data_IF_272397215009
#
_entry.id   IF_272397215009
#
_cell.length_a   1.000
_cell.length_b   1.000
_cell.length_c   1.000
_cell.angle_alpha   90.00
_cell.angle_beta   90.00
_cell.angle_gamma   90.00
#
_symmetry.space_group_name_H-M   'P 1'
#
loop_
_entity.id
_entity.type
_entity.pdbx_description
1 polymer ?
#
# COMPACT_ATOMS: atom_id res chain seq x y z
N UNK A 1 4.06 -6.48 3.70
CA UNK A 1 4.21 -6.16 5.36
C UNK A 1 5.00 -7.58 5.87
N UNK A 2 6.12 -7.92 5.03
CA UNK A 2 7.04 -9.23 4.99
C UNK A 2 8.38 -8.54 5.86
N UNK A 3 8.97 -7.22 5.38
CA UNK A 3 9.72 -6.46 5.82
C UNK A 3 9.62 -6.40 7.23
N UNK A 4 8.68 -5.77 7.31
CA UNK A 4 8.43 -5.93 9.02
C UNK A 4 8.74 -6.94 10.53
N UNK A 5 8.53 -8.39 9.47
CA UNK A 5 8.50 -9.94 10.03
C UNK A 5 9.98 -10.17 9.81
N UNK A 6 10.71 -9.59 9.06
CA UNK A 6 12.02 -9.97 9.16
C UNK A 6 12.98 -9.27 9.63
N UNK A 7 12.87 -8.05 10.10
CA UNK A 7 13.31 -7.52 11.43
C UNK A 7 13.06 -7.62 12.53
N UNK A 8 11.60 -7.65 12.78
CA UNK A 8 11.16 -7.75 14.25
C UNK A 8 11.37 -9.46 14.52
N UNK A 9 11.43 -10.39 13.20
CA UNK A 9 11.99 -11.52 13.73
C UNK A 9 13.20 -11.79 14.20
N UNK A 10 14.40 -10.70 14.35
CA UNK A 10 15.63 -10.72 14.76
C UNK A 10 15.62 -9.72 15.87
N UNK A 11 14.61 -9.67 16.59
CA UNK A 11 14.28 -8.84 17.75
C UNK A 11 15.12 -10.01 19.33
N UNK A 12 15.83 -9.80 19.81
CA UNK A 12 16.55 -10.39 20.95
C UNK A 12 15.66 -9.87 22.03
N UNK A 13 14.89 -10.52 22.48
CA UNK A 13 14.11 -9.99 23.81
C UNK A 13 14.40 -9.47 24.87
N UNK A 14 13.85 -7.92 25.26
CA UNK A 14 14.64 -7.44 26.26
C UNK A 14 13.44 -7.34 27.85
N UNK A 15 14.26 -7.34 28.56
CA UNK A 15 13.38 -7.28 29.90
C UNK A 15 12.09 -6.92 30.15
N UNK A 16 11.83 -5.51 29.49
CA UNK A 16 11.14 -4.44 29.61
C UNK A 16 10.58 -3.83 28.25
N UNK A 17 10.55 -4.35 27.61
CA UNK A 17 10.35 -4.06 25.87
C UNK A 17 9.85 -5.31 25.23
N UNK A 18 8.43 -5.67 24.95
CA UNK A 18 8.02 -7.16 24.43
C UNK A 18 7.81 -6.49 23.18
N UNK A 19 8.25 -8.20 22.01
CA UNK A 19 8.33 -8.15 20.93
C UNK A 19 7.47 -7.48 20.33
N UNK A 20 6.24 -7.23 20.57
CA UNK A 20 4.69 -6.98 19.89
C UNK A 20 5.11 -5.09 19.61
N UNK A 21 5.33 -4.51 20.69
CA UNK A 21 5.95 -3.05 20.72
C UNK A 21 6.95 -2.82 19.68
N UNK A 22 8.17 -3.66 19.79
CA UNK A 22 9.09 -3.51 18.48
C UNK A 22 8.44 -3.50 16.85
N UNK A 23 7.44 -4.48 17.25
CA UNK A 23 7.08 -4.98 15.33
C UNK A 23 5.65 -3.99 15.68
N UNK A 24 4.84 -3.27 16.33
CA UNK A 24 4.40 -2.45 15.75
C UNK A 24 4.84 -0.94 15.58
N UNK A 25 6.57 -1.10 16.37
CA UNK A 25 6.86 0.26 16.08
C UNK A 25 7.36 0.16 14.70
N UNK A 26 8.44 -1.18 14.47
CA UNK A 26 8.47 -1.29 12.70
C UNK A 26 7.85 -1.14 11.83
N UNK A 27 6.74 -1.81 12.12
CA UNK A 27 5.54 -1.40 11.01
C UNK A 27 5.09 -0.10 10.64
N UNK A 28 4.87 0.96 11.97
CA UNK A 28 4.60 2.24 11.19
C UNK A 28 5.58 2.94 10.60
N UNK A 29 7.17 2.25 11.12
CA UNK A 29 7.81 3.31 10.62
C UNK A 29 7.86 2.71 8.69
N UNK A 30 7.98 1.77 8.61
CA UNK A 30 8.08 1.20 7.04
C UNK A 30 6.64 1.71 6.34
N UNK A 31 5.26 1.71 7.12
CA UNK A 31 4.21 1.88 6.64
C UNK A 31 3.96 3.83 6.43
N UNK A 32 4.67 4.45 7.21
CA UNK A 32 4.17 6.23 7.29
C UNK A 32 5.82 6.64 7.18
N UNK A 33 6.82 6.15 7.02
CA UNK A 33 7.92 6.68 7.35
C UNK A 33 8.35 6.80 8.24
N UNK A 34 7.69 7.32 9.72
CA UNK A 34 7.98 7.47 11.11
C UNK A 34 7.62 6.82 12.02
N UNK A 35 7.61 6.77 13.36
CA UNK A 35 7.40 5.79 13.87
C UNK A 35 8.03 6.75 15.78
N UNK A 36 6.89 6.57 16.38
CA UNK A 36 7.23 6.75 17.71
C UNK A 36 6.84 5.59 18.83
N UNK A 37 7.48 6.27 19.95
CA UNK A 37 7.22 4.50 20.89
C UNK A 37 7.39 6.06 21.98
N UNK A 38 6.28 5.73 22.88
CA UNK A 38 5.76 6.62 24.26
C UNK A 38 6.90 5.80 25.98
N UNK A 39 6.98 6.35 26.20
CA UNK A 39 7.85 6.06 27.18
C UNK A 39 7.30 6.29 29.09
N UNK A 40 6.76 5.15 29.18
CA UNK A 40 5.82 5.02 30.07
C UNK A 40 6.45 5.46 31.47
N UNK A 41 5.81 6.36 32.04
CA UNK A 41 7.00 6.12 33.62
C UNK A 41 5.98 6.25 35.06
N UNK A 42 6.78 5.65 36.39
CA UNK A 42 6.02 5.35 37.04
C UNK A 42 5.84 6.94 38.33
N UNK A 43 5.32 6.53 39.28
CA UNK A 43 4.79 7.81 39.55
C UNK A 43 6.11 8.47 40.40
N UNK A 44 7.39 7.84 40.65
CA UNK A 44 8.76 8.68 41.02
C UNK A 44 9.34 8.75 39.41
N UNK A 45 8.62 8.92 38.33
CA UNK A 45 9.12 9.38 36.96
C UNK A 45 10.20 8.95 36.36
N UNK A 46 10.39 7.50 36.60
CA UNK A 46 11.64 6.44 36.22
C UNK A 46 10.67 5.99 35.10
N UNK A 47 11.34 5.50 33.81
CA UNK A 47 10.76 5.01 32.70
C UNK A 47 10.83 3.24 32.78
N UNK A 48 9.47 2.82 33.13
CA UNK A 48 8.96 1.21 33.47
C UNK A 48 9.02 0.67 31.97
N UNK A 49 8.86 1.02 30.91
CA UNK A 49 8.11 0.43 29.82
C UNK A 49 7.97 1.75 28.58
N UNK A 50 7.58 0.90 27.03
CA UNK A 50 7.68 1.53 26.07
C UNK A 50 6.57 1.25 25.76
N UNK A 51 5.71 2.20 24.84
CA UNK A 51 4.59 1.80 24.07
C UNK A 51 4.08 2.60 22.51
N UNK A 52 4.05 1.86 21.35
CA UNK A 52 4.23 2.23 20.11
C UNK A 52 3.00 3.18 20.15
N UNK A 53 3.03 4.64 19.81
CA UNK A 53 1.94 4.77 19.34
C UNK A 53 1.48 5.01 17.83
N UNK A 54 0.27 5.31 17.16
CA UNK A 54 0.16 5.06 15.98
C UNK A 54 0.37 6.74 14.87
N UNK A 55 1.13 6.44 14.27
CA UNK A 55 1.51 7.41 13.15
C UNK A 55 0.55 8.07 12.52
N UNK A 56 -0.51 7.17 12.53
CA UNK A 56 -1.79 8.22 11.45
C UNK A 56 -2.68 8.99 12.05
N UNK A 57 -2.30 8.26 13.94
CA UNK A 57 -3.42 9.59 14.90
C UNK A 57 -1.82 10.84 15.19
N UNK A 58 -0.93 10.48 15.26
CA UNK A 58 0.34 11.29 16.04
C UNK A 58 0.35 12.45 15.23
N UNK A 59 0.77 13.55 15.50
CA UNK A 59 1.39 14.79 15.06
C UNK A 59 2.38 15.54 15.52
N UNK A 60 3.39 16.08 14.87
CA UNK A 60 4.90 16.44 15.53
C UNK A 60 4.00 18.48 15.77
N UNK A 61 4.25 18.98 16.76
CA UNK A 61 3.83 20.13 17.00
C UNK A 61 5.09 21.03 16.24
N UNK A 62 4.84 22.24 15.83
CA UNK A 62 6.29 23.17 15.35
C UNK A 62 6.58 24.39 16.27
N UNK A 63 6.37 23.60 17.51
CA UNK A 63 7.15 24.35 18.62
C UNK A 63 7.68 23.23 19.59
N UNK A 64 7.99 22.16 19.13
CA UNK A 64 8.14 20.99 19.99
C UNK A 64 6.74 20.28 20.82
N UNK A 65 7.46 18.52 20.69
CA UNK A 65 6.57 17.64 21.09
C UNK A 65 5.61 17.20 20.60
N UNK A 66 4.72 16.52 20.59
CA UNK A 66 3.08 15.97 19.62
C UNK A 66 2.03 15.97 20.44
N UNK A 67 0.98 15.60 19.47
CA UNK A 67 -0.10 15.55 19.64
C UNK A 67 -1.06 14.40 19.46
N UNK A 68 -1.78 13.41 19.70
CA UNK A 68 -2.05 12.22 19.71
C UNK A 68 -3.49 12.41 19.35
N UNK A 69 -4.33 11.99 18.77
CA UNK A 69 -5.62 12.53 18.12
C UNK A 69 -6.25 11.06 18.94
N UNK A 70 -7.51 11.56 19.53
CA UNK A 70 -7.85 10.46 20.21
C UNK A 70 -9.42 10.16 19.40
N UNK A 71 -10.21 8.92 18.95
CA UNK A 71 -11.24 9.05 18.53
C UNK A 71 -12.69 9.87 19.05
N UNK A 72 -12.54 10.40 20.29
CA UNK A 72 -13.80 11.28 21.00
C UNK A 72 -13.51 12.70 20.63
N UNK A 73 -12.45 12.75 19.47
CA UNK A 73 -12.45 14.69 19.28
C UNK A 73 -10.81 15.12 20.15
N UNK A 74 -10.97 14.17 21.13
CA UNK A 74 -9.79 15.07 22.48
C UNK A 74 -8.36 14.43 21.70
N UNK A 75 -7.63 15.11 22.71
CA UNK A 75 -6.03 15.50 22.26
C UNK A 75 -5.11 15.23 23.32
N UNK A 76 -4.43 13.86 23.47
CA UNK A 76 -3.36 14.27 24.21
C UNK A 76 -2.02 15.00 24.03
N UNK A 77 -1.75 15.28 25.24
CA UNK A 77 -0.57 15.80 24.56
C UNK A 77 1.31 15.36 25.39
N UNK A 78 2.16 15.14 24.35
CA UNK A 78 3.14 14.49 24.53
C UNK A 78 4.34 15.74 24.71
N UNK A 79 5.49 15.82 25.78
CA UNK A 79 6.32 16.50 25.59
C UNK A 79 7.93 15.96 24.41
N UNK A 80 8.56 16.17 24.23
CA UNK A 80 9.72 16.00 23.43
C UNK A 80 10.58 14.61 23.66
N UNK A 81 10.75 14.88 25.33
CA UNK A 81 11.54 14.12 25.92
C UNK A 81 10.77 13.10 26.38
N UNK A 82 9.36 12.47 26.18
CA UNK A 82 8.78 11.45 26.43
C UNK A 82 8.50 10.57 25.30
N UNK A 83 8.71 11.17 24.26
CA UNK A 83 8.76 10.20 22.95
C UNK A 83 10.00 9.95 21.89
N UNK A 84 9.99 8.84 22.03
CA UNK A 84 11.28 8.35 20.70
C UNK A 84 10.81 8.87 19.64
N UNK A 85 11.18 9.26 18.74
CA UNK A 85 10.84 9.33 17.11
C UNK A 85 11.88 9.00 16.40
N UNK A 86 11.45 8.15 15.49
CA UNK A 86 12.28 7.95 14.51
C UNK A 86 11.91 8.01 13.23
N UNK A 87 12.46 8.79 12.35
CA UNK A 87 11.69 9.33 10.44
C UNK A 87 12.77 8.58 10.25
N UNK A 88 12.06 8.72 8.92
CA UNK A 88 13.30 7.99 7.53
C UNK A 88 13.16 9.64 6.93
N UNK A 89 14.81 10.16 6.43
CA UNK A 89 14.69 11.58 6.28
C UNK A 89 13.80 11.94 4.97
N UNK A 90 13.24 12.75 4.69
CA UNK A 90 12.29 13.67 4.38
C UNK A 90 12.93 15.08 3.67
N UNK A 91 13.62 15.02 2.12
CA UNK A 91 14.36 16.12 1.67
C UNK A 91 13.42 17.41 1.96
N UNK A 92 12.36 17.06 1.81
CA UNK A 92 10.93 18.67 1.41
C UNK A 92 11.19 19.56 2.73
N UNK A 93 10.27 18.53 3.45
CA UNK A 93 9.69 18.70 4.77
C UNK A 93 10.15 19.03 6.01
N UNK A 94 11.14 18.43 5.83
CA UNK A 94 11.93 17.28 7.22
C UNK A 94 11.19 17.78 8.55
N UNK A 95 9.71 17.65 8.94
CA UNK A 95 9.19 16.85 9.74
C UNK A 95 8.84 15.91 9.97
N UNK A 96 8.19 15.17 9.04
CA UNK A 96 7.89 13.68 9.00
C UNK A 96 8.95 12.94 7.88
N UNK A 97 8.87 11.74 8.49
CA UNK A 97 9.43 10.95 7.61
C UNK A 97 8.68 10.40 6.16
N UNK A 98 9.53 10.10 5.24
CA UNK A 98 9.09 9.83 4.06
C UNK A 98 8.78 8.75 3.89
N UNK A 99 8.17 7.27 3.40
CA UNK A 99 8.32 6.07 3.19
C UNK A 99 8.84 5.97 1.52
N UNK A 100 9.82 4.79 1.58
CA UNK A 100 10.51 4.55 0.41
C UNK A 100 9.41 4.08 -0.62
N UNK A 101 8.71 3.60 -0.35
CA UNK A 101 7.40 3.00 -1.70
C UNK A 101 6.91 4.10 -2.00
N UNK A 102 6.89 5.37 -1.39
CA UNK A 102 6.13 6.55 -1.96
C UNK A 102 6.03 6.58 -3.76
N UNK A 103 7.41 6.55 -3.92
CA UNK A 103 7.41 6.32 -5.58
C UNK A 103 6.73 5.40 -6.26
N UNK A 104 6.21 4.27 -5.66
CA UNK A 104 5.63 3.08 -6.52
C UNK A 104 4.24 3.07 -6.40
N UNK A 105 3.75 4.76 -5.75
CA UNK A 105 2.32 4.81 -5.20
C UNK A 105 1.63 4.72 -6.45
N UNK A 106 1.93 5.10 -7.52
CA UNK A 106 0.95 5.53 -8.91
C UNK A 106 0.93 4.20 -9.79
N UNK A 107 2.43 3.33 -9.70
CA UNK A 107 2.30 1.82 -10.33
C UNK A 107 0.94 0.73 -9.31
N UNK A 108 1.20 1.30 -8.04
CA UNK A 108 0.29 0.41 -6.87
C UNK A 108 -1.38 0.98 -7.75
N UNK A 109 -1.69 1.91 -7.97
CA UNK A 109 -2.72 2.30 -7.70
C UNK A 109 -3.31 2.40 -9.32
N UNK A 110 -2.37 1.68 -10.52
CA UNK A 110 -2.86 1.87 -11.78
C UNK A 110 -2.72 -0.30 -11.89
N UNK A 111 -2.11 -1.23 -10.78
CA UNK A 111 -2.76 -2.05 -10.63
C UNK A 111 -3.44 -2.34 -10.14
N UNK A 112 -3.94 -1.68 -8.88
CA UNK A 112 -5.69 -1.86 -8.78
C UNK A 112 -6.67 -1.57 -9.46
N UNK A 113 -6.63 -0.58 -10.29
CA UNK A 113 -7.66 0.22 -11.48
C UNK A 113 -7.87 -1.21 -12.36
N UNK A 114 -6.37 -1.51 -12.95
CA UNK A 114 -6.82 -2.58 -14.07
C UNK A 114 -7.25 -4.03 -13.22
N UNK A 115 -7.11 -4.40 -11.66
CA UNK A 115 -8.01 -5.18 -11.20
C UNK A 115 -9.63 -5.11 -11.19
N UNK A 116 -9.91 -3.96 -10.41
CA UNK A 116 -11.04 -3.05 -10.50
C UNK A 116 -11.98 -3.05 -12.00
N UNK A 117 -11.17 -2.75 -13.10
CA UNK A 117 -11.79 -2.72 -14.48
C UNK A 117 -12.23 -4.29 -14.81
N UNK A 118 -10.99 -5.24 -14.50
CA UNK A 118 -11.39 -6.30 -14.85
C UNK A 118 -12.19 -7.03 -14.23
N UNK A 119 -12.81 -7.10 -13.03
CA UNK A 119 -14.01 -7.40 -12.05
C UNK A 119 -14.73 -6.97 -12.78
N UNK A 120 -14.86 -5.40 -12.48
CA UNK A 120 -16.24 -4.72 -13.08
C UNK A 120 -16.29 -5.12 -14.87
N UNK A 121 -15.44 -5.45 -15.62
CA UNK A 121 -15.68 -5.99 -17.00
C UNK A 121 -16.49 -7.27 -17.11
N UNK A 122 -16.05 -8.29 -16.31
CA UNK A 122 -17.23 -9.68 -16.41
C UNK A 122 -18.08 -9.63 -15.44
N UNK A 123 -18.56 -8.42 -14.48
CA UNK A 123 -20.15 -8.63 -14.05
C UNK A 123 -20.86 -8.00 -15.23
N UNK A 124 -20.21 -7.40 -15.87
CA UNK A 124 -21.06 -6.74 -16.83
C UNK A 124 -21.18 -8.12 -18.07
N UNK A 125 -21.15 -9.19 -18.32
CA UNK A 125 -21.05 -10.77 -18.77
C UNK A 125 -19.85 -10.13 -19.80
N UNK A 126 -18.86 -9.48 -20.03
CA UNK A 126 -17.64 -9.67 -20.43
C UNK A 126 -17.44 -8.03 -21.69
N UNK A 127 -18.76 -7.39 -21.49
CA UNK A 127 -18.57 -6.65 -22.05
C UNK A 127 -18.15 -5.11 -21.60
N UNK A 128 -17.54 -4.01 -22.62
CA UNK A 128 -17.33 -2.83 -22.09
C UNK A 128 -18.61 -1.57 -22.10
N UNK A 129 -19.33 -2.07 -22.10
CA UNK A 129 -20.85 -1.41 -22.82
C UNK A 129 -20.60 -0.97 -24.61
N UNK A 130 -21.93 -0.77 -25.06
CA UNK A 130 -22.34 -0.33 -26.26
C UNK A 130 -22.65 0.80 -26.83
N UNK A 131 -22.26 1.71 -28.23
CA UNK A 131 -23.07 2.18 -28.61
C UNK A 131 -23.80 1.78 -29.75
N UNK A 132 -25.54 2.20 -29.24
CA UNK A 132 -26.59 1.69 -30.20
C UNK A 132 -27.07 2.92 -30.89
N UNK A 133 -26.92 2.23 -31.99
CA UNK A 133 -27.30 3.41 -33.57
C UNK A 133 -28.43 2.71 -33.91
N UNK A 134 -29.67 3.67 -33.82
CA UNK A 134 -30.61 3.32 -34.63
C UNK A 134 -30.83 4.62 -35.48
N UNK A 135 -31.48 4.10 -36.80
CA UNK A 135 -31.56 5.00 -37.79
C UNK A 135 -33.19 4.97 -38.40
N UNK A 136 -34.11 4.63 -37.54
CA UNK A 136 -35.42 4.36 -37.63
C UNK A 136 -36.23 5.89 -37.84
N UNK A 137 -36.61 6.34 -38.79
CA UNK A 137 -37.19 7.93 -39.05
C UNK A 137 -38.61 7.16 -38.51
N UNK A 138 -39.09 6.41 -38.03
CA UNK A 138 -40.77 6.32 -37.39
C UNK A 138 -40.86 5.86 -35.93
N UNK A 139 -39.42 6.25 -35.52
CA UNK A 139 -39.28 5.80 -34.12
C UNK A 139 -39.94 7.11 -33.39
N UNK A 140 -41.18 6.80 -32.43
CA UNK A 140 -41.45 8.03 -31.72
C UNK A 140 -41.25 8.36 -30.38
N UNK A 141 -40.87 9.63 -30.03
CA UNK A 141 -40.34 10.08 -28.64
C UNK A 141 -40.46 9.67 -27.79
N UNK A 142 -41.66 9.01 -27.20
CA UNK A 142 -41.75 7.89 -26.07
C UNK A 142 -41.04 6.34 -26.31
N UNK A 143 -41.00 6.03 -27.56
CA UNK A 143 -39.95 4.75 -27.66
C UNK A 143 -38.65 5.16 -27.67
N UNK A 144 -38.17 6.43 -27.92
CA UNK A 144 -36.50 6.81 -27.62
C UNK A 144 -36.51 6.83 -25.91
N UNK A 145 -37.35 7.39 -25.24
CA UNK A 145 -37.42 7.95 -24.11
C UNK A 145 -36.78 6.23 -23.22
N UNK A 146 -38.12 5.44 -23.81
CA UNK A 146 -38.38 3.74 -23.11
C UNK A 146 -36.52 2.89 -23.57
N UNK A 147 -36.42 3.64 -24.64
CA UNK A 147 -35.09 2.92 -25.03
C UNK A 147 -33.95 3.39 -24.16
N UNK A 148 -33.98 4.80 -24.10
CA UNK A 148 -32.94 5.04 -23.21
C UNK A 148 -33.28 4.82 -21.52
N UNK A 149 -34.17 4.33 -21.32
CA UNK A 149 -34.57 3.76 -19.82
C UNK A 149 -34.01 2.53 -19.90
N UNK A 150 -34.30 1.90 -20.64
CA UNK A 150 -33.61 0.41 -21.08
C UNK A 150 -32.48 0.29 -20.58
N UNK A 151 -31.66 0.60 -21.50
CA UNK A 151 -30.27 1.20 -22.00
C UNK A 151 -29.55 1.47 -20.61
N UNK A 152 -30.16 2.45 -19.88
CA UNK A 152 -29.60 3.30 -18.47
C UNK A 152 -30.63 2.33 -17.48
N UNK A 153 -30.66 1.87 -17.43
CA UNK A 153 -31.20 0.55 -16.34
C UNK A 153 -30.61 -0.81 -16.44
N UNK A 154 -30.85 -1.41 -17.69
CA UNK A 154 -29.68 -2.72 -17.51
C UNK A 154 -28.37 -2.31 -17.03
N UNK A 155 -28.00 -1.37 -16.11
CA UNK A 155 -27.00 -0.89 -15.18
C UNK A 155 -26.59 -2.01 -14.35
N UNK A 156 -26.00 -2.83 -13.89
CA UNK A 156 -25.41 -3.37 -12.67
C UNK A 156 -24.61 -1.64 -11.93
N UNK A 157 -24.39 -1.84 -11.15
CA UNK A 157 -23.78 -0.94 -9.84
C UNK A 157 -22.71 -0.61 -10.24
N UNK A 158 -22.14 0.18 -10.89
CA UNK A 158 -20.18 0.65 -11.08
C UNK A 158 -19.82 0.34 -12.17
N UNK A 159 -20.80 0.01 -13.52
CA UNK A 159 -20.41 -0.38 -14.68
C UNK A 159 -20.25 0.36 -15.61
N UNK A 160 -19.58 -0.08 -16.97
CA UNK A 160 -19.75 0.76 -17.94
C UNK A 160 -20.27 1.39 -18.40
N UNK A 161 -20.57 2.48 -19.17
CA UNK A 161 -21.77 3.07 -19.50
C UNK A 161 -22.06 2.70 -21.16
N UNK A 162 -23.30 2.52 -21.34
CA UNK A 162 -23.67 2.20 -22.87
C UNK A 162 -24.27 3.91 -23.04
N UNK A 163 -24.19 3.88 -24.65
CA UNK A 163 -24.66 5.49 -25.24
C UNK A 163 -25.87 5.17 -25.93
N UNK A 164 -27.05 5.60 -26.37
CA UNK A 164 -27.93 5.55 -27.39
C UNK A 164 -27.75 6.92 -28.01
N UNK A 165 -27.49 6.60 -29.39
CA UNK A 165 -27.34 7.52 -30.25
C UNK A 165 -28.38 7.28 -31.70
N UNK A 166 -30.02 8.18 -31.67
CA UNK A 166 -30.70 7.99 -33.01
C UNK A 166 -30.44 9.55 -34.25
N UNK A 167 -30.29 8.74 -35.33
CA UNK A 167 -30.19 9.79 -36.13
C UNK A 167 -31.12 9.61 -37.39
N UNK A 168 -31.93 10.30 -37.27
CA UNK A 168 -33.56 10.14 -38.39
C UNK A 168 -32.56 10.21 -39.79
N UNK A 169 -33.00 9.35 -41.09
CA UNK A 169 -32.24 9.47 -42.41
C UNK A 169 -30.84 9.36 -42.66
N UNK A 170 -30.57 8.40 -41.53
CA UNK A 170 -28.92 7.82 -41.84
C UNK A 170 -29.22 6.64 -42.82
N UNK A 171 -27.91 5.57 -43.46
CA UNK A 171 -27.97 4.69 -43.94
C UNK A 171 -29.03 3.48 -43.49
N UNK A 172 -29.66 2.74 -44.58
CA UNK A 172 -30.42 1.84 -44.66
C UNK A 172 -30.13 0.43 -43.62
N UNK A 173 -28.99 0.52 -42.93
CA UNK A 173 -28.69 -0.13 -41.41
C UNK A 173 -29.40 -0.22 -40.35
N UNK A 174 -30.82 -0.43 -40.25
CA UNK A 174 -31.90 0.26 -39.63
C UNK A 174 -31.05 0.58 -37.79
N UNK A 175 -30.31 -0.41 -37.58
CA UNK A 175 -29.99 -0.67 -36.54
C UNK A 175 -28.66 -1.38 -36.03
N UNK A 176 -27.77 -0.36 -35.49
CA UNK A 176 -26.17 -1.24 -35.32
C UNK A 176 -25.60 -0.97 -33.77
N UNK A 177 -25.19 -2.04 -33.02
CA UNK A 177 -24.56 -2.33 -31.63
C UNK A 177 -23.23 -1.93 -32.66
N UNK A 178 -22.32 -0.34 -32.01
CA UNK A 178 -21.05 -0.77 -31.97
C UNK A 178 -20.42 -0.69 -30.61
N UNK A 179 -19.86 -1.68 -30.54
CA UNK A 179 -19.00 -1.92 -29.50
C UNK A 179 -17.98 -1.23 -28.86
N UNK A 180 -18.32 -0.46 -27.64
CA UNK A 180 -16.96 0.49 -27.03
C UNK A 180 -16.01 -0.14 -26.40
N UNK A 181 -14.70 -0.12 -26.90
CA UNK A 181 -13.73 -0.75 -26.43
C UNK A 181 -13.21 -1.94 -27.30
N UNK A 182 -12.40 -2.35 -28.43
CA UNK A 182 -11.80 -3.38 -28.53
C UNK A 182 -11.10 -4.58 -27.74
N UNK A 183 -11.11 -5.49 -27.97
CA UNK A 183 -11.22 -6.95 -27.47
C UNK A 183 -9.41 -6.95 -27.46
N UNK A 184 -9.12 -6.09 -28.44
CA UNK A 184 -7.12 -6.31 -28.78
C UNK A 184 -6.73 -5.63 -27.56
N UNK A 185 -7.54 -5.34 -26.38
CA UNK A 185 -7.31 -4.42 -25.07
C UNK A 185 -6.53 -5.93 -23.72
N UNK A 186 -7.11 -7.42 -24.29
CA UNK A 186 -6.43 -9.01 -23.42
C UNK A 186 -5.19 -8.63 -23.18
N UNK A 187 -4.08 -8.40 -23.94
CA UNK A 187 -2.80 -8.65 -23.49
C UNK A 187 -2.09 -6.92 -22.68
N UNK A 188 -2.64 -6.16 -23.35
CA UNK A 188 -2.36 -4.86 -22.55
C UNK A 188 -2.66 -5.35 -21.22
N UNK A 189 -3.67 -5.92 -20.83
CA UNK A 189 -4.07 -5.75 -19.18
C UNK A 189 -3.08 -6.52 -18.32
N UNK A 190 -2.61 -7.66 -19.45
CA UNK A 190 -1.58 -8.57 -18.58
C UNK A 190 -0.20 -8.14 -18.47
N UNK A 191 0.18 -7.06 -19.19
CA UNK A 191 1.32 -6.57 -19.25
C UNK A 191 1.21 -5.57 -18.43
N UNK A 192 0.04 -4.74 -18.13
CA UNK A 192 0.10 -3.82 -17.01
C UNK A 192 0.43 -4.27 -15.54
N UNK A 193 -0.57 -4.92 -15.34
CA UNK A 193 -0.14 -5.81 -14.40
C UNK A 193 1.00 -6.71 -13.82
N UNK A 194 1.50 -7.12 -15.46
CA UNK A 194 3.08 -8.08 -14.73
C UNK A 194 4.11 -6.51 -14.29
N UNK A 195 3.84 -5.52 -15.44
CA UNK A 195 5.05 -4.09 -14.91
C UNK A 195 4.68 -4.27 -13.68
N UNK A 196 3.41 -3.32 -13.30
CA UNK A 196 3.04 -2.70 -12.20
C UNK A 196 3.63 -3.59 -10.67
N UNK A 197 3.04 -4.62 -11.08
CA UNK A 197 3.51 -5.75 -9.85
C UNK A 197 5.01 -5.58 -9.53
N UNK A 198 6.29 -5.64 -10.21
CA UNK A 198 7.10 -5.78 -10.19
C UNK A 198 7.96 -4.21 -9.67
N UNK A 199 7.08 -3.12 -10.35
CA UNK A 199 7.49 -1.85 -9.82
C UNK A 199 6.87 -1.75 -8.36
N UNK A 200 6.05 -2.21 -7.72
CA UNK A 200 5.86 -2.43 -6.25
C UNK A 200 6.43 -2.78 -5.58
N UNK A 201 7.30 -4.27 -6.16
CA UNK A 201 8.46 -5.23 -5.32
C UNK A 201 9.49 -4.15 -5.39
N UNK A 202 10.27 -3.76 -6.65
CA UNK A 202 11.18 -2.47 -6.17
C UNK A 202 10.80 -0.95 -5.68
N UNK A 203 10.11 -0.42 -6.22
CA UNK A 203 9.30 0.67 -4.58
C UNK A 203 9.45 0.29 -2.99
N UNK A 204 8.98 -1.45 -2.55
CA UNK A 204 9.22 -1.31 -1.87
C UNK A 204 10.80 -2.27 -1.53
N UNK A 205 11.26 -2.04 -2.05
CA UNK A 205 13.03 -3.15 -2.18
C UNK A 205 12.71 -4.26 -1.77
N UNK A 206 11.97 -5.31 -2.57
CA UNK A 206 11.81 -6.52 -1.88
C UNK A 206 12.23 -7.44 -2.86
N UNK A 207 12.66 -8.49 -2.98
CA UNK A 207 13.35 -9.45 -3.66
C UNK A 207 12.05 -10.70 -4.12
N UNK A 208 11.93 -10.29 -5.62
CA UNK A 208 10.91 -10.89 -6.19
C UNK A 208 11.31 -12.57 -5.69
N UNK A 209 12.05 -12.85 -5.54
CA UNK A 209 12.60 -14.65 -5.26
C UNK A 209 11.69 -14.78 -4.13
N UNK A 210 11.87 -13.67 -3.19
CA UNK A 210 10.76 -13.57 -1.98
C UNK A 210 9.58 -13.33 -1.79
N UNK A 211 9.36 -13.27 -2.62
CA UNK A 211 7.61 -12.37 -2.87
C UNK A 211 6.73 -13.44 -3.15
N UNK A 212 7.38 -14.68 -3.47
CA UNK A 212 5.93 -15.91 -3.81
C UNK A 212 5.61 -15.87 -5.43
N UNK A 213 6.47 -15.18 -6.05
CA UNK A 213 6.12 -14.58 -7.34
C UNK A 213 6.69 -15.90 -7.83
N UNK A 214 5.62 -16.85 -8.97
CA UNK A 214 5.87 -17.50 -9.95
C UNK A 214 6.48 -16.85 -11.08
N UNK A 215 7.65 -17.56 -11.14
CA UNK A 215 8.18 -16.73 -12.67
C UNK A 215 7.05 -17.29 -13.89
N UNK A 216 7.48 -16.13 -15.02
CA UNK A 216 6.72 -16.35 -16.15
C UNK A 216 6.99 -17.64 -16.88
N UNK A 217 6.69 -18.32 -17.79
CA UNK A 217 6.58 -19.24 -18.55
C UNK A 217 7.86 -19.03 -19.18
N UNK A 218 9.37 -19.38 -18.89
CA UNK A 218 10.46 -19.17 -20.51
C UNK A 218 11.55 -18.05 -19.26
N UNK A 219 10.86 -17.47 -18.57
CA UNK A 219 12.11 -16.83 -17.75
C UNK A 219 13.00 -18.00 -16.80
N UNK A 220 14.23 -17.89 -17.35
CA UNK A 220 14.94 -19.00 -15.92
C UNK A 220 14.72 -18.64 -14.57
N UNK A 221 14.73 -19.95 -13.78
CA UNK A 221 14.28 -19.61 -12.24
C UNK A 221 14.90 -18.97 -11.53
N UNK A 222 14.03 -18.48 -10.41
CA UNK A 222 14.70 -17.36 -9.51
C UNK A 222 16.01 -17.04 -8.70
N UNK A 223 16.25 -18.70 -9.29
CA UNK A 223 17.88 -18.62 -8.23
C UNK A 223 17.85 -19.42 -6.79
N UNK A 224 18.62 -19.68 -6.08
CA UNK A 224 18.60 -20.01 -4.60
C UNK A 224 18.17 -18.70 -3.59
N UNK A 225 16.72 -18.64 -2.71
CA UNK A 225 16.30 -17.85 -2.02
C UNK A 225 17.09 -17.78 -1.01
N UNK A 226 17.51 -18.52 -0.40
CA UNK A 226 18.62 -18.15 0.97
C UNK A 226 19.85 -17.25 0.42
N UNK A 227 20.62 -17.31 -0.95
CA UNK A 227 21.44 -16.55 -1.53
C UNK A 227 20.47 -14.99 -1.70
N UNK A 228 19.30 -14.67 -1.80
CA UNK A 228 18.88 -13.79 -1.82
C UNK A 228 18.28 -12.88 -0.54
N UNK A 229 17.69 -14.04 0.32
CA UNK A 229 17.58 -13.93 2.21
C UNK A 229 18.93 -13.18 2.52
N UNK A 230 20.34 -13.83 2.57
CA UNK A 230 21.63 -13.33 2.58
C UNK A 230 22.01 -11.73 2.47
N UNK A 231 21.53 -11.68 1.14
CA UNK A 231 22.17 -10.25 0.31
C UNK A 231 21.14 -9.10 0.34
N UNK A 232 19.83 -9.35 0.80
CA UNK A 232 18.41 -8.76 1.38
C UNK A 232 18.60 -8.54 2.66
N UNK A 233 19.14 -9.28 3.73
CA UNK A 233 19.56 -8.94 4.84
C UNK A 233 20.55 -8.16 5.15
N UNK A 234 22.08 -8.41 4.91
CA UNK A 234 23.03 -7.52 4.33
C UNK A 234 22.54 -6.21 4.27
N UNK A 235 22.06 -5.81 3.40
CA UNK A 235 21.85 -4.51 2.64
C UNK A 235 20.94 -3.86 3.24
N UNK A 236 19.25 -4.16 3.91
CA UNK A 236 18.31 -3.56 3.99
C UNK A 236 17.79 -4.13 5.50
N UNK A 237 17.70 -5.14 5.94
CA UNK A 237 17.00 -5.89 7.38
C UNK A 237 17.95 -5.09 8.26
N UNK A 238 19.25 -5.93 7.87
CA UNK A 238 20.52 -5.37 9.04
C UNK A 238 20.34 -3.72 9.44
N UNK A 239 20.83 -3.23 8.05
CA UNK A 239 20.94 -1.47 8.40
C UNK A 239 19.61 -0.73 9.24
N UNK A 240 18.64 -1.74 9.06
CA UNK A 240 17.10 -0.89 9.93
C UNK A 240 17.29 -1.82 10.97
N UNK A 241 17.69 -2.48 11.54
CA UNK A 241 17.67 -3.06 12.76
C UNK A 241 18.96 -2.03 13.32
N UNK A 242 20.15 -1.84 13.16
CA UNK A 242 21.13 -0.85 13.57
C UNK A 242 20.35 0.48 14.12
N UNK A 243 19.38 0.78 12.89
CA UNK A 243 19.09 2.13 13.23
C UNK A 243 17.99 2.79 14.13
N UNK A 244 17.19 1.06 14.34
CA UNK A 244 16.03 1.34 15.34
C UNK A 244 16.62 1.13 16.60
N UNK A 245 17.96 0.08 16.99
CA UNK A 245 18.30 0.19 18.11
C UNK A 245 18.91 0.88 18.51
N UNK A 246 19.74 1.99 17.84
CA UNK A 246 20.32 3.24 18.19
C UNK A 246 19.51 4.03 18.87
N UNK A 247 18.47 4.19 17.80
CA UNK A 247 17.43 5.14 18.17
C UNK A 247 16.32 5.09 19.57
N UNK A 248 16.66 3.76 19.97
CA UNK A 248 15.50 3.41 21.21
C UNK A 248 16.72 3.59 22.10
N UNK A 249 18.09 2.76 21.83
CA UNK A 249 18.89 2.62 23.04
C UNK A 249 19.71 4.03 23.13
N UNK A 250 19.68 4.83 22.37
CA UNK A 250 20.31 6.37 22.93
C UNK A 250 19.19 7.21 22.89
N UNK A 251 17.94 7.36 23.24
CA UNK A 251 17.05 7.79 23.88
C UNK A 251 16.85 8.22 25.64
N UNK A 252 18.34 7.70 26.46
CA UNK A 252 18.24 8.03 27.71
C UNK A 252 17.50 6.77 28.34
N UNK A 253 17.21 5.69 27.92
CA UNK A 253 16.87 4.37 28.85
C UNK A 253 17.40 3.59 30.05
N UNK A 254 17.24 3.33 30.93
CA UNK A 254 17.97 2.61 31.26
C UNK A 254 17.85 1.06 30.78
N UNK A 255 19.12 0.44 31.15
CA UNK A 255 19.66 -0.84 30.81
C UNK A 255 18.57 -2.03 30.57
N UNK A 256 17.66 -1.91 31.49
CA UNK A 256 16.53 -2.83 31.32
C UNK A 256 15.43 -3.03 29.83
N UNK A 257 15.38 -1.54 29.31
CA UNK A 257 14.61 -1.44 28.21
C UNK A 257 15.62 -1.19 27.28
N UNK A 258 16.80 -1.44 26.73
CA UNK A 258 17.31 -1.70 25.92
C UNK A 258 17.00 -2.79 24.78
N UNK A 259 17.41 -2.71 23.17
CA UNK A 259 16.88 -3.72 22.54
C UNK A 259 17.78 -3.78 21.87
N UNK A 260 18.22 -5.30 21.01
CA UNK A 260 19.29 -5.59 20.49
C UNK A 260 18.82 -6.69 19.93
N UNK A 261 18.76 -6.85 18.40
CA UNK A 261 19.13 -7.60 17.11
C UNK A 261 20.15 -8.67 16.63
N UNK A 262 19.58 -9.54 16.61
CA UNK A 262 20.26 -10.31 15.66
C UNK A 262 20.76 -10.47 14.53
N UNK A 263 22.26 -10.00 14.53
CA UNK A 263 22.82 -9.13 13.15
C UNK A 263 23.91 -10.40 12.53
N UNK A 264 23.69 -11.59 12.59
CA UNK A 264 24.35 -12.82 12.39
C UNK A 264 23.08 -13.34 11.17
N UNK A 265 23.15 -14.13 9.84
CA UNK A 265 22.10 -14.70 9.61
C UNK A 265 22.63 -15.64 8.83
N UNK A 266 22.77 -17.15 9.01
CA UNK A 266 22.59 -18.06 8.85
C UNK A 266 24.29 -18.71 8.50
N UNK A 267 25.61 -18.76 9.55
CA UNK A 267 26.19 -19.03 9.13
C UNK A 267 26.01 -20.41 9.78
N UNK A 268 25.69 -21.19 8.43
CA UNK A 268 25.63 -22.80 8.60
C UNK A 268 26.66 -23.09 8.06
N UNK A 269 27.80 -23.31 8.52
CA UNK A 269 29.14 -24.28 8.07
C UNK A 269 28.85 -24.98 7.03
#
# INVERSE_FOLDING_TARGET
MARRNMISGRFISSPGVPREVITAFTHNFLQFGDAALLKLRNGFGQVVGLYPLSGLYLRRKKGGGFLLLQRDGHHLHYREEDIIWLAQYDPVQQIYGQPDYLGGLQSALLNNDATMFRRKYFLNGAHMGFIFYATDPNMDDDQEEEMKDMIASSKGVGNFKSMFVNIPNGKPDGIKLIPVGDIATKDEFSAIKSITAQDVLTAHRFPAALAGIIPGMGSGGLGNPEQYDRTYARNETIPMCELIEDTINGAGLPKRLWVSFDREHGVAA
#
